data_IF_109852538432
#
_entry.id   IF_109852538432
#
_cell.length_a   1.000
_cell.length_b   1.000
_cell.length_c   1.000
_cell.angle_alpha   90.00
_cell.angle_beta   90.00
_cell.angle_gamma   90.00
#
_symmetry.space_group_name_H-M   'P 1'
#
loop_
_entity.id
_entity.type
_entity.pdbx_description
1 polymer ?
#
# COMPACT_ATOMS: atom_id res chain seq x y z
N UNK A 1 21.23 -3.06 17.82
CA UNK A 1 19.88 -2.10 18.41
C UNK A 1 19.66 -1.49 17.28
N UNK A 2 19.53 -1.60 15.78
CA UNK A 2 19.53 -0.28 15.33
C UNK A 2 17.92 0.87 15.77
N UNK A 3 18.81 2.09 15.41
CA UNK A 3 18.47 3.61 16.35
C UNK A 3 17.40 3.78 15.14
N UNK A 4 16.37 3.97 15.07
CA UNK A 4 15.56 4.64 14.27
C UNK A 4 15.89 5.83 13.95
N UNK A 5 16.38 5.94 12.18
CA UNK A 5 16.93 7.40 11.70
C UNK A 5 15.91 7.67 10.94
N UNK A 6 15.64 9.26 11.23
CA UNK A 6 14.77 10.09 10.51
C UNK A 6 15.08 10.15 9.24
N UNK A 7 14.62 9.18 8.50
CA UNK A 7 14.69 9.67 6.59
C UNK A 7 13.64 10.87 6.73
N UNK A 8 14.40 11.70 5.77
CA UNK A 8 13.38 12.60 5.27
C UNK A 8 12.20 11.91 3.99
N UNK A 9 10.94 12.73 3.84
CA UNK A 9 10.19 12.27 3.34
C UNK A 9 9.71 10.61 4.06
N UNK A 10 9.99 10.24 4.82
CA UNK A 10 9.51 8.68 5.02
C UNK A 10 8.00 8.55 5.79
N UNK A 11 7.07 9.83 5.97
CA UNK A 11 6.15 9.67 5.78
C UNK A 11 5.13 10.44 4.84
N UNK A 12 5.44 10.13 3.50
CA UNK A 12 4.90 9.94 2.11
C UNK A 12 4.89 8.54 1.99
N UNK A 13 5.86 7.68 1.82
CA UNK A 13 5.66 6.25 1.49
C UNK A 13 4.63 5.69 2.86
N UNK A 14 5.25 6.16 4.23
CA UNK A 14 4.29 5.01 5.28
C UNK A 14 2.88 5.95 5.02
N UNK A 15 2.36 7.10 4.44
CA UNK A 15 1.32 7.60 4.13
C UNK A 15 0.28 6.93 3.04
N UNK A 16 1.45 6.51 1.95
CA UNK A 16 0.84 6.00 0.52
C UNK A 16 0.39 4.06 1.52
N UNK A 17 1.08 3.37 2.24
CA UNK A 17 0.90 2.39 2.82
C UNK A 17 -0.56 2.44 3.64
N UNK A 18 -0.55 3.29 4.43
CA UNK A 18 -1.90 3.72 4.99
C UNK A 18 -3.20 3.60 4.50
N UNK A 19 -3.07 4.26 2.95
CA UNK A 19 -4.10 4.14 2.36
C UNK A 19 -4.37 2.27 1.74
N UNK A 20 -3.80 1.54 2.08
CA UNK A 20 -3.98 0.41 1.62
C UNK A 20 -5.15 -0.16 2.78
N UNK A 21 -4.93 0.06 3.84
CA UNK A 21 -5.87 -0.47 5.18
C UNK A 21 -7.59 -0.01 4.82
N UNK A 22 -7.84 0.89 3.61
CA UNK A 22 -9.07 0.83 2.97
C UNK A 22 -9.27 0.00 1.93
N UNK A 23 -8.23 -0.63 1.60
CA UNK A 23 -8.86 -2.46 0.53
C UNK A 23 -8.98 -3.24 1.86
N UNK A 24 -10.22 -3.70 1.73
CA UNK A 24 -10.54 -5.11 2.75
C UNK A 24 -9.82 -6.16 2.66
N UNK A 25 -9.59 -6.49 0.99
CA UNK A 25 -9.26 -7.52 0.31
C UNK A 25 -7.48 -7.22 0.99
N UNK A 26 -6.90 -6.28 1.21
CA UNK A 26 -5.45 -5.95 1.45
C UNK A 26 -5.27 -6.41 3.30
N UNK A 27 -6.01 -6.66 3.48
CA UNK A 27 -6.06 -6.72 5.18
C UNK A 27 -5.61 -8.02 5.73
N UNK A 28 -5.55 -9.08 4.79
CA UNK A 28 -5.22 -10.43 4.65
C UNK A 28 -4.93 -11.11 3.73
N UNK A 29 -4.30 -12.40 3.35
CA UNK A 29 -4.02 -12.71 2.07
C UNK A 29 -5.18 -13.79 1.84
N UNK A 30 -6.14 -13.03 1.36
CA UNK A 30 -7.31 -14.11 0.62
C UNK A 30 -7.06 -14.70 -0.53
N UNK A 31 -5.68 -14.41 -1.28
CA UNK A 31 -5.85 -14.70 -2.81
C UNK A 31 -5.58 -16.25 -2.47
N UNK A 32 -5.53 -16.90 -3.38
CA UNK A 32 -4.88 -18.69 -3.63
C UNK A 32 -3.84 -18.08 -4.49
N UNK A 33 -3.43 -17.74 -5.42
CA UNK A 33 -2.50 -17.27 -6.35
C UNK A 33 -1.60 -16.07 -6.19
N UNK A 34 -0.72 -16.12 -6.29
CA UNK A 34 0.65 -14.92 -6.28
C UNK A 34 -0.04 -13.60 -7.04
N UNK A 35 -0.14 -14.28 -8.05
CA UNK A 35 -0.48 -13.55 -9.41
C UNK A 35 -1.65 -12.08 -9.12
N UNK A 36 -2.54 -13.22 -8.33
CA UNK A 36 -4.08 -12.02 -7.93
C UNK A 36 -3.63 -11.54 -7.01
N UNK A 37 -3.02 -11.58 -5.77
CA UNK A 37 -2.34 -11.11 -4.67
C UNK A 37 -1.84 -9.64 -4.99
N UNK A 38 -0.75 -9.94 -6.18
CA UNK A 38 0.03 -8.97 -6.94
C UNK A 38 -0.60 -7.53 -7.37
N UNK A 39 -1.94 -8.72 -7.87
CA UNK A 39 -2.75 -7.13 -9.13
C UNK A 39 -3.57 -6.88 -8.17
N UNK A 40 -4.20 -7.42 -6.82
CA UNK A 40 -4.77 -6.84 -5.84
C UNK A 40 -3.79 -5.34 -5.09
N UNK A 41 -2.65 -5.81 -5.28
CA UNK A 41 -1.92 -4.59 -4.53
C UNK A 41 -1.35 -3.58 -5.59
N UNK A 42 -1.65 -3.95 -7.31
CA UNK A 42 -1.74 -2.56 -8.30
C UNK A 42 -2.53 -2.28 -8.26
N UNK A 43 -4.06 -2.94 -8.23
CA UNK A 43 -5.11 -2.21 -8.11
C UNK A 43 -5.52 -1.01 -7.07
N UNK A 44 -5.16 -1.21 -6.17
CA UNK A 44 -4.76 0.03 -4.47
C UNK A 44 -4.20 0.47 -5.13
N UNK A 45 -3.04 0.71 -5.84
CA UNK A 45 -2.08 1.95 -6.15
C UNK A 45 -2.61 1.97 -7.06
N UNK A 46 -3.25 1.88 -7.97
CA UNK A 46 -3.97 2.42 -9.09
C UNK A 46 -4.89 3.74 -8.71
N UNK A 47 -5.88 3.01 -7.90
CA UNK A 47 -6.91 3.91 -7.30
C UNK A 47 -6.73 5.25 -6.21
N UNK A 48 -5.66 4.79 -6.03
CA UNK A 48 -4.93 6.06 -4.88
C UNK A 48 -4.40 7.45 -6.17
N UNK A 49 -3.62 6.62 -7.38
CA UNK A 49 -2.83 7.70 -7.94
C UNK A 49 -3.98 7.97 -8.77
N UNK A 50 -5.35 7.51 -9.14
CA UNK A 50 -6.77 8.08 -9.67
C UNK A 50 -6.91 9.30 -9.15
N UNK A 51 -7.30 9.07 -7.39
CA UNK A 51 -7.76 10.02 -6.72
C UNK A 51 -6.65 11.37 -6.34
N UNK A 52 -5.40 10.84 -6.61
CA UNK A 52 -4.79 11.94 -6.68
C UNK A 52 -4.70 13.14 -7.62
N UNK A 53 -4.90 12.39 -8.33
CA UNK A 53 -4.71 13.39 -10.36
C UNK A 53 -5.63 14.13 -10.39
N UNK A 54 -6.78 13.38 -9.79
CA UNK A 54 -8.49 13.83 -10.45
C UNK A 54 -8.52 15.21 -8.83
#
# INVERSE_FOLDING_TARGET
>A
KDTFAVLPKRWIVERTFAWFGNYRRLSKDYEILISTAENMVRIAMLSIMVTKCV
#
